data_IF_558741456321
#
_entry.id   IF_558741456321
#
_cell.length_a   1.000
_cell.length_b   1.000
_cell.length_c   1.000
_cell.angle_alpha   90.00
_cell.angle_beta   90.00
_cell.angle_gamma   90.00
#
_symmetry.space_group_name_H-M   'P 1'
#
loop_
_entity.id
_entity.type
_entity.pdbx_description
1 polymer ?
#
# COMPACT_ATOMS: atom_id res chain seq x y z
N UNK A 1 -14.60 -3.80 -22.18
CA UNK A 1 -15.17 -2.70 -21.49
C UNK A 1 -15.79 -3.38 -20.00
N UNK A 2 -15.17 -3.36 -18.92
CA UNK A 2 -15.64 -4.60 -17.95
C UNK A 2 -16.35 -3.02 -17.21
N UNK A 3 -17.83 -3.48 -16.71
CA UNK A 3 -18.56 -2.60 -16.17
C UNK A 3 -18.17 -3.40 -14.83
N UNK A 4 -17.38 -2.55 -13.81
CA UNK A 4 -16.91 -2.17 -12.92
C UNK A 4 -18.65 -1.69 -12.31
N UNK A 5 -19.41 -3.20 -11.51
CA UNK A 5 -20.36 -3.07 -10.78
C UNK A 5 -20.19 -2.14 -9.69
N UNK A 6 -20.14 -1.01 -10.04
CA UNK A 6 -20.52 0.03 -8.52
C UNK A 6 -21.42 -0.65 -7.72
N UNK A 7 -21.15 -1.09 -6.73
CA UNK A 7 -22.23 -1.69 -5.80
C UNK A 7 -22.07 -0.14 -4.58
N UNK A 8 -23.13 0.69 -4.79
CA UNK A 8 -23.66 2.26 -3.94
C UNK A 8 -22.68 1.76 -2.28
N UNK A 9 -21.04 2.08 -2.22
CA UNK A 9 -21.24 2.27 -0.69
C UNK A 9 -22.30 2.68 0.10
N UNK A 10 -23.11 2.08 0.70
CA UNK A 10 -24.10 2.26 1.78
C UNK A 10 -23.22 3.22 2.56
N UNK A 11 -23.03 4.43 2.85
CA UNK A 11 -22.37 5.06 3.64
C UNK A 11 -23.25 5.02 5.33
N UNK A 12 -22.95 3.67 6.03
CA UNK A 12 -24.11 3.47 6.88
C UNK A 12 -22.24 3.88 7.90
N UNK A 13 -22.51 5.03 8.25
CA UNK A 13 -21.74 4.94 9.64
C UNK A 13 -21.53 6.53 9.88
N UNK A 14 -22.12 7.26 10.78
CA UNK A 14 -21.73 8.62 11.65
C UNK A 14 -20.63 8.34 11.94
N UNK A 15 -19.94 9.33 11.52
CA UNK A 15 -18.22 9.85 12.63
C UNK A 15 -18.39 9.10 14.03
N UNK A 16 -17.24 8.35 14.46
CA UNK A 16 -16.91 7.91 15.63
C UNK A 16 -16.44 9.15 16.41
N UNK A 17 -17.16 9.40 17.75
CA UNK A 17 -16.46 10.15 18.74
C UNK A 17 -14.80 10.03 19.31
N UNK A 18 -14.13 10.61 19.29
CA UNK A 18 -12.52 10.91 19.31
C UNK A 18 -12.28 9.77 20.61
N UNK A 19 -13.28 9.47 21.75
CA UNK A 19 -12.87 8.58 22.73
C UNK A 19 -13.30 7.49 21.92
N UNK A 20 -14.13 7.23 20.95
CA UNK A 20 -14.15 6.02 20.37
C UNK A 20 -13.46 5.48 19.47
N UNK A 21 -12.69 6.55 18.82
CA UNK A 21 -11.72 6.18 17.82
C UNK A 21 -10.46 5.82 19.00
N UNK A 22 -10.31 5.94 19.85
CA UNK A 22 -9.56 5.19 20.66
C UNK A 22 -9.71 4.46 21.65
N UNK A 23 -10.72 3.91 21.98
CA UNK A 23 -11.43 2.52 22.26
C UNK A 23 -11.24 1.58 21.09
N UNK A 24 -11.76 1.76 19.89
CA UNK A 24 -11.54 1.12 19.22
C UNK A 24 -9.86 0.64 18.70
N UNK A 25 -8.79 1.90 18.73
CA UNK A 25 -7.40 1.28 18.60
C UNK A 25 -7.00 0.43 19.65
N UNK A 26 -7.46 0.83 20.85
CA UNK A 26 -6.73 0.19 21.98
C UNK A 26 -7.21 -1.40 22.00
N UNK A 27 -8.02 -1.78 21.78
CA UNK A 27 -8.86 -2.77 21.49
C UNK A 27 -8.26 -3.52 19.87
N UNK A 28 -7.97 -3.09 19.10
CA UNK A 28 -6.95 -3.40 17.91
C UNK A 28 -5.85 -4.69 17.80
N UNK A 29 -5.79 -5.68 17.62
CA UNK A 29 -4.50 -6.25 17.60
C UNK A 29 -4.25 -5.60 16.26
N UNK A 30 -2.60 -6.70 16.51
CA UNK A 30 -1.67 -6.27 15.55
C UNK A 30 -1.59 -6.98 14.75
N UNK A 31 -2.21 -6.88 13.28
CA UNK A 31 -2.37 -7.75 11.69
C UNK A 31 -0.84 -8.11 11.87
N UNK A 32 -0.56 -9.66 12.31
CA UNK A 32 0.88 -9.31 11.88
C UNK A 32 0.92 -9.66 10.39
N UNK A 33 0.35 -9.75 9.32
CA UNK A 33 0.56 -9.85 8.08
C UNK A 33 0.76 -8.40 7.56
N UNK A 34 0.29 -7.59 8.32
CA UNK A 34 0.94 -6.10 7.63
C UNK A 34 1.88 -5.20 8.28
N UNK A 35 2.30 -5.96 9.72
CA UNK A 35 2.90 -5.37 10.52
C UNK A 35 4.53 -5.35 9.78
N UNK A 36 4.99 -6.11 8.75
CA UNK A 36 6.36 -6.79 8.49
C UNK A 36 7.43 -6.85 9.36
N UNK A 37 7.39 -7.21 10.61
CA UNK A 37 8.44 -7.69 11.93
C UNK A 37 9.04 -8.47 11.27
N UNK A 38 8.98 -9.15 10.57
CA UNK A 38 9.91 -10.11 9.92
C UNK A 38 11.62 -9.15 9.07
N UNK A 39 11.05 -8.12 8.71
CA UNK A 39 12.40 -7.35 8.23
C UNK A 39 12.47 -6.74 9.20
N UNK A 40 14.54 -6.76 8.85
CA UNK A 40 15.35 -5.90 9.79
C UNK A 40 15.22 -4.70 8.53
N UNK A 41 15.67 -3.31 9.21
CA UNK A 41 15.78 -2.13 8.43
C UNK A 41 16.62 -2.14 7.39
N UNK A 42 17.67 -3.23 7.11
CA UNK A 42 18.87 -3.40 6.28
C UNK A 42 17.77 -4.14 4.92
N UNK A 43 17.26 -5.32 5.45
CA UNK A 43 16.04 -5.11 4.49
C UNK A 43 14.82 -4.56 3.70
N UNK A 44 14.52 -3.36 4.32
CA UNK A 44 13.36 -2.56 3.79
C UNK A 44 14.29 -1.62 2.82
N UNK A 45 15.32 -1.54 2.20
CA UNK A 45 15.64 -0.79 1.04
C UNK A 45 15.75 -1.95 -0.07
N UNK A 46 15.28 -1.42 -1.49
CA UNK A 46 15.49 -2.66 -2.12
C UNK A 46 15.80 -1.64 -3.51
N UNK A 47 16.07 -1.90 -4.63
CA UNK A 47 16.42 -1.16 -5.94
C UNK A 47 16.73 0.53 -5.78
N UNK A 48 15.81 1.57 -6.54
CA UNK A 48 16.70 2.98 -6.11
C UNK A 48 16.34 3.43 -4.95
N UNK A 49 15.12 2.47 -4.37
CA UNK A 49 14.22 2.71 -2.65
C UNK A 49 15.82 3.58 -1.78
N UNK A 50 15.67 4.51 -0.98
CA UNK A 50 17.33 4.94 -0.43
C UNK A 50 17.73 6.13 -1.44
N UNK A 51 17.84 6.03 -2.43
CA UNK A 51 18.72 6.63 -3.48
C UNK A 51 18.86 7.99 -3.32
N UNK A 52 18.04 9.23 -3.03
CA UNK A 52 17.00 10.00 -2.50
C UNK A 52 16.96 9.99 -1.56
N UNK A 53 17.32 10.80 -0.56
CA UNK A 53 16.52 10.72 1.00
C UNK A 53 14.97 11.63 1.01
N UNK A 54 14.16 11.18 1.01
CA UNK A 54 12.92 10.71 1.15
C UNK A 54 12.13 10.88 2.62
N UNK A 55 11.96 11.87 3.42
CA UNK A 55 12.09 11.48 4.96
C UNK A 55 10.19 11.08 5.04
N UNK A 56 9.50 10.23 4.37
CA UNK A 56 8.04 10.06 4.71
C UNK A 56 7.98 8.56 3.31
N UNK A 57 8.95 8.14 3.29
CA UNK A 57 8.86 6.92 2.39
C UNK A 57 8.48 5.67 3.67
N UNK A 58 6.85 5.01 2.29
CA UNK A 58 6.75 3.60 3.05
C UNK A 58 7.93 2.31 2.45
N UNK A 59 8.44 1.20 3.07
CA UNK A 59 9.12 0.29 2.47
C UNK A 59 8.65 -0.41 1.18
N UNK A 60 9.54 -0.89 0.29
CA UNK A 60 9.13 -1.66 -1.08
C UNK A 60 8.20 -2.79 -0.89
N UNK A 61 8.44 -3.68 0.71
CA UNK A 61 7.83 -4.37 0.90
C UNK A 61 6.24 -4.34 0.67
N UNK A 62 5.53 -3.20 1.16
CA UNK A 62 4.09 -2.84 1.65
C UNK A 62 3.75 -2.54 -0.07
N UNK A 63 4.65 -2.05 -0.63
CA UNK A 63 4.16 -1.38 -2.08
C UNK A 63 4.00 -3.23 -2.87
N UNK A 64 4.59 -4.32 -2.66
CA UNK A 64 5.24 -5.52 -3.15
C UNK A 64 3.67 -6.01 -2.92
N UNK A 65 3.42 -6.47 -1.39
CA UNK A 65 2.20 -6.93 -1.69
C UNK A 65 0.78 -6.37 -1.68
N UNK A 66 0.91 -5.03 -1.88
CA UNK A 66 -0.52 -4.60 -2.52
C UNK A 66 -0.45 -4.45 -3.63
N UNK A 67 0.28 -4.88 -4.49
CA UNK A 67 0.87 -5.43 -5.78
C UNK A 67 0.42 -6.76 -6.03
N UNK A 68 0.52 -7.71 -5.19
CA UNK A 68 0.13 -9.05 -5.03
C UNK A 68 -1.25 -9.49 -4.70
N UNK A 69 -1.84 -8.34 -3.96
CA UNK A 69 -3.27 -8.45 -3.25
C UNK A 69 -3.94 -7.85 -4.69
N UNK A 70 -4.05 -6.84 -4.94
CA UNK A 70 -4.50 -6.41 -6.32
C UNK A 70 -4.26 -6.58 -7.71
N UNK A 71 -3.21 -6.95 -8.31
CA UNK A 71 -2.80 -7.13 -9.35
C UNK A 71 -2.53 -8.22 -9.82
N UNK A 72 -2.36 -9.22 -9.56
CA UNK A 72 -2.38 -10.48 -9.92
C UNK A 72 -4.11 -10.83 -10.63
N UNK A 73 -3.39 -11.46 -11.88
CA UNK A 73 -5.09 -11.70 -12.89
C UNK A 73 -5.01 -10.45 -13.70
N UNK A 74 -4.91 -9.24 -13.48
CA UNK A 74 -4.82 -8.63 -14.39
C UNK A 74 -3.90 -8.53 -15.85
N UNK A 75 -4.33 -8.34 -17.01
CA UNK A 75 -3.68 -8.92 -18.45
C UNK A 75 -2.07 -7.79 -18.51
N UNK A 76 -2.99 -6.36 -18.16
CA UNK A 76 -2.46 -5.46 -18.56
C UNK A 76 -2.44 -4.36 -17.32
N UNK A 77 -1.41 -4.81 -16.46
CA UNK A 77 -1.93 -3.48 -14.39
C UNK A 77 -0.96 -2.44 -15.14
N UNK A 78 -1.05 -1.57 -14.72
CA UNK A 78 -0.78 -0.24 -15.08
C UNK A 78 -1.07 0.56 -13.33
N UNK A 79 -0.15 1.45 -12.82
CA UNK A 79 0.10 1.63 -11.60
C UNK A 79 0.77 3.05 -11.73
N UNK A 80 0.07 3.64 -11.61
CA UNK A 80 -0.17 5.47 -11.16
C UNK A 80 0.10 6.21 -9.94
N UNK A 81 1.38 6.96 -9.88
CA UNK A 81 1.62 7.52 -8.66
C UNK A 81 1.61 8.69 -8.34
N UNK A 82 0.97 9.45 -8.55
CA UNK A 82 0.68 10.59 -8.42
C UNK A 82 1.32 11.56 -7.41
N UNK A 83 2.04 11.10 -5.92
CA UNK A 83 3.06 11.70 -5.36
C UNK A 83 4.05 10.73 -5.28
N UNK A 84 4.92 10.41 -5.86
CA UNK A 84 5.94 9.86 -6.35
C UNK A 84 6.90 9.79 -5.46
N UNK A 85 7.21 10.60 -4.93
CA UNK A 85 8.05 10.98 -3.39
C UNK A 85 9.59 10.26 -4.02
N UNK A 86 10.37 9.39 -3.21
CA UNK A 86 11.17 8.55 -3.91
C UNK A 86 11.08 7.54 -4.78
N UNK A 87 10.04 7.50 -5.20
CA UNK A 87 9.94 6.95 -6.88
C UNK A 87 9.67 5.03 -6.07
N UNK A 88 9.46 4.95 -5.11
CA UNK A 88 9.00 3.72 -4.67
C UNK A 88 7.87 2.63 -5.32
N UNK A 89 7.02 3.40 -5.53
CA UNK A 89 6.06 2.35 -6.10
C UNK A 89 5.95 2.21 -7.76
N UNK A 90 6.56 3.36 -8.57
CA UNK A 90 7.25 3.30 -9.49
C UNK A 90 8.08 2.23 -10.07
N UNK A 91 9.25 2.50 -9.21
CA UNK A 91 10.38 1.04 -9.26
C UNK A 91 9.83 -0.35 -9.14
N UNK A 92 8.82 -0.37 -7.67
CA UNK A 92 8.41 -1.83 -7.97
C UNK A 92 7.77 -2.07 -8.77
N UNK A 93 6.66 -0.94 -9.83
CA UNK A 93 5.97 -1.47 -11.06
C UNK A 93 6.81 -2.16 -11.86
N UNK A 94 7.74 -1.18 -11.91
CA UNK A 94 8.77 -1.30 -13.51
C UNK A 94 9.38 -2.68 -13.47
N UNK A 95 9.77 -3.13 -11.70
CA UNK A 95 10.86 -4.56 -11.48
C UNK A 95 10.10 -5.38 -11.73
N UNK A 96 8.49 -5.34 -11.57
CA UNK A 96 7.54 -6.52 -11.80
C UNK A 96 7.12 -6.57 -13.56
N UNK A 97 7.43 -5.80 -14.26
CA UNK A 97 6.89 -5.73 -15.82
C UNK A 97 5.67 -5.13 -16.08
N UNK A 98 5.30 -4.39 -14.80
CA UNK A 98 3.84 -3.42 -14.83
C UNK A 98 4.27 -2.41 -15.87
N UNK A 99 3.40 -1.41 -15.81
CA UNK A 99 3.16 -0.26 -16.93
C UNK A 99 3.19 1.01 -15.37
N UNK A 100 4.12 2.04 -15.80
CA UNK A 100 4.09 2.54 -14.58
C UNK A 100 4.54 4.17 -15.26
#
# INVERSE_FOLDING_TARGET
MVKLQEKPISLKQGYYSPSKIIDIFKAKEIGKEWSFIEYKPSDTSKLTHCYHRYPAKFIPQLVEKLMDKYLIGIKVPHVNDLFMGSGTIIACAISRGYRA
#
